data_IF_974390564958
#
_entry.id   IF_974390564958
#
_cell.length_a   1.000
_cell.length_b   1.000
_cell.length_c   1.000
_cell.angle_alpha   90.00
_cell.angle_beta   90.00
_cell.angle_gamma   90.00
#
_symmetry.space_group_name_H-M   'P 1'
#
loop_
_entity.id
_entity.type
_entity.pdbx_description
1 polymer ?
#
# COMPACT_ATOMS: atom_id res chain seq x y z
N UNK A 1 15.87 7.40 7.88
CA UNK A 1 16.33 5.81 7.76
C UNK A 1 16.32 5.36 9.03
N UNK A 2 15.01 4.97 10.00
CA UNK A 2 15.16 4.16 11.39
C UNK A 2 14.09 2.62 11.04
N UNK A 3 14.54 2.00 11.75
CA UNK A 3 14.17 0.83 12.59
C UNK A 3 13.03 0.72 13.69
N UNK A 4 11.83 0.18 13.90
CA UNK A 4 11.34 -0.20 15.11
C UNK A 4 11.05 -1.36 15.41
N UNK A 5 10.37 -1.86 16.59
CA UNK A 5 10.12 -3.28 16.40
C UNK A 5 9.00 -3.09 17.25
N UNK A 6 7.85 -4.27 16.22
CA UNK A 6 6.88 -4.48 16.40
C UNK A 6 6.83 -4.93 18.02
N UNK A 7 5.02 -5.27 18.38
CA UNK A 7 4.73 -5.99 19.54
C UNK A 7 5.40 -7.47 19.74
N UNK A 8 5.21 -7.81 18.73
CA UNK A 8 5.55 -9.31 18.38
C UNK A 8 7.60 -9.66 18.32
N UNK A 9 8.09 -8.50 18.16
CA UNK A 9 9.28 -8.26 18.16
C UNK A 9 10.29 -8.10 16.66
N UNK A 10 9.01 -8.31 15.37
CA UNK A 10 9.77 -8.32 14.18
C UNK A 10 10.21 -6.79 13.94
N UNK A 11 11.34 -6.28 13.81
CA UNK A 11 12.02 -5.05 12.87
C UNK A 11 11.32 -5.03 11.79
N UNK A 12 10.61 -3.84 12.01
CA UNK A 12 10.47 -2.85 10.73
C UNK A 12 11.01 -1.10 10.13
N UNK A 13 11.35 -1.43 8.90
CA UNK A 13 11.66 -0.50 8.50
C UNK A 13 11.00 1.21 7.96
N UNK A 14 11.57 2.08 8.49
CA UNK A 14 10.77 3.57 7.70
C UNK A 14 11.46 4.41 7.98
N UNK A 15 11.44 5.37 7.25
CA UNK A 15 11.60 6.68 6.54
C UNK A 15 10.55 8.42 6.94
N UNK A 16 11.43 8.80 7.23
CA UNK A 16 10.37 9.94 7.42
C UNK A 16 10.56 11.45 6.90
N UNK A 17 10.07 11.83 5.99
CA UNK A 17 10.31 13.21 5.16
C UNK A 17 9.71 14.23 5.17
N UNK A 18 9.52 15.70 5.39
CA UNK A 18 8.96 17.16 5.87
C UNK A 18 8.69 16.82 7.07
N UNK A 19 7.40 17.62 7.28
CA UNK A 19 6.93 18.33 8.55
C UNK A 19 5.47 18.53 8.33
N UNK A 20 4.92 18.61 9.33
CA UNK A 20 2.80 18.88 9.63
C UNK A 20 2.29 17.99 9.55
N UNK A 21 1.12 17.80 9.26
CA UNK A 21 0.49 16.67 9.23
C UNK A 21 0.61 14.93 8.60
N UNK A 22 0.73 13.94 9.69
CA UNK A 22 1.38 12.73 8.96
C UNK A 22 0.33 12.30 8.15
N UNK A 23 1.24 11.41 7.12
CA UNK A 23 0.91 10.22 5.83
C UNK A 23 2.02 9.56 6.64
N UNK A 24 1.07 8.45 5.92
CA UNK A 24 1.89 6.96 6.25
C UNK A 24 1.56 6.18 4.91
N UNK A 25 1.81 5.62 4.61
CA UNK A 25 2.36 5.37 3.02
C UNK A 25 3.29 3.98 3.09
N UNK A 26 2.29 2.98 2.29
CA UNK A 26 3.32 1.30 2.54
C UNK A 26 3.12 1.15 0.92
N UNK A 27 3.54 0.29 0.19
CA UNK A 27 3.90 0.35 -1.45
C UNK A 27 3.26 -1.07 -1.34
N UNK A 28 3.24 -1.86 -2.79
CA UNK A 28 2.55 -2.84 -3.10
C UNK A 28 3.70 -3.65 -2.64
N UNK A 29 3.02 -5.50 -2.74
CA UNK A 29 4.15 -6.68 -3.17
C UNK A 29 5.05 -6.62 -3.95
N UNK A 30 6.62 -6.85 -3.13
CA UNK A 30 7.68 -6.81 -3.81
C UNK A 30 8.14 -5.49 -4.10
N UNK A 31 7.50 -4.43 -3.69
CA UNK A 31 8.07 -3.14 -3.49
C UNK A 31 8.34 -2.72 -2.35
N UNK A 32 9.16 -1.38 -2.13
CA UNK A 32 10.29 -1.02 -1.26
C UNK A 32 9.43 0.58 -1.21
N UNK A 33 10.35 1.49 0.39
CA UNK A 33 10.12 2.70 0.22
C UNK A 33 10.38 3.54 -0.94
N UNK A 34 11.64 2.93 -1.63
CA UNK A 34 12.16 3.87 -2.60
C UNK A 34 11.14 3.95 -3.89
N UNK A 35 10.21 3.14 -4.03
CA UNK A 35 8.78 3.33 -4.76
C UNK A 35 8.31 4.34 -4.74
N UNK A 36 8.32 5.20 -3.68
CA UNK A 36 7.49 6.55 -3.66
C UNK A 36 8.59 7.65 -3.93
N UNK A 37 9.80 7.47 -4.61
CA UNK A 37 10.71 8.64 -4.97
C UNK A 37 9.88 10.17 -5.75
N UNK A 38 9.66 9.59 -7.08
CA UNK A 38 8.66 10.29 -7.56
C UNK A 38 7.57 11.09 -6.89
N UNK A 39 6.87 10.81 -5.63
CA UNK A 39 6.15 11.27 -5.34
C UNK A 39 6.57 11.99 -3.97
N UNK A 40 7.64 11.45 -3.06
CA UNK A 40 8.34 12.32 -1.33
C UNK A 40 8.42 13.84 -1.40
N UNK A 41 9.42 14.19 -2.46
CA UNK A 41 9.31 15.54 -2.50
C UNK A 41 8.08 16.25 -2.14
N UNK A 42 6.96 16.27 -3.34
CA UNK A 42 6.06 16.91 -3.64
C UNK A 42 4.91 17.13 -2.20
N UNK A 43 5.10 15.45 -1.41
CA UNK A 43 4.15 15.52 -0.41
C UNK A 43 4.64 15.70 0.59
N UNK A 44 5.84 15.92 0.84
CA UNK A 44 6.74 16.33 2.10
C UNK A 44 6.85 17.71 2.39
N UNK A 45 6.64 18.56 1.49
CA UNK A 45 6.70 19.75 1.06
C UNK A 45 5.43 20.52 2.16
N UNK A 46 4.20 19.66 2.28
CA UNK A 46 3.12 19.73 3.25
C UNK A 46 2.77 18.74 4.54
N UNK A 47 3.68 17.95 4.43
CA UNK A 47 3.15 16.55 5.19
C UNK A 47 4.48 16.22 5.59
N UNK A 48 4.23 15.58 6.98
CA UNK A 48 5.42 14.25 7.92
C UNK A 48 4.95 13.11 7.34
N UNK A 49 5.98 12.92 6.07
CA UNK A 49 5.65 11.50 5.17
C UNK A 49 6.48 10.89 6.08
N UNK A 50 5.71 9.44 6.26
CA UNK A 50 6.18 8.05 6.81
C UNK A 50 5.87 6.87 5.62
N UNK A 51 6.89 6.87 5.04
CA UNK A 51 7.44 5.41 4.05
C UNK A 51 7.28 4.25 5.01
N UNK A 52 6.92 3.07 4.66
CA UNK A 52 7.33 2.22 5.73
C UNK A 52 7.67 0.77 4.97
N UNK A 53 8.22 -0.25 5.59
CA UNK A 53 8.07 -1.32 4.26
C UNK A 53 7.59 -2.55 5.57
N UNK A 54 6.29 -2.92 5.02
CA UNK A 54 5.56 -4.32 5.71
C UNK A 54 6.91 -5.09 6.18
N UNK A 55 6.76 -6.44 6.94
CA UNK A 55 7.39 -7.37 6.94
C UNK A 55 6.84 -8.27 6.14
N UNK A 56 8.13 -8.79 5.39
CA UNK A 56 8.76 -9.78 4.46
C UNK A 56 8.84 -8.93 3.45
N UNK A 57 9.09 -7.46 3.57
CA UNK A 57 9.39 -6.62 2.18
C UNK A 57 10.84 -6.12 2.60
N UNK A 58 11.64 -6.16 1.43
CA UNK A 58 13.18 -5.57 1.45
C UNK A 58 13.88 -5.47 2.92
N UNK A 59 13.98 -4.45 3.55
CA UNK A 59 15.03 -4.05 4.49
C UNK A 59 14.14 -4.35 6.20
N UNK A 60 12.87 -4.54 5.92
CA UNK A 60 12.17 -5.32 6.75
C UNK A 60 12.53 -6.72 7.23
N UNK A 61 12.33 -7.32 8.73
CA UNK A 61 12.33 -8.48 9.10
C UNK A 61 11.11 -9.40 8.41
N UNK A 62 12.18 -10.74 7.47
CA UNK A 62 11.33 -11.43 6.87
C UNK A 62 10.85 -13.07 7.89
N UNK A 63 9.92 -13.45 8.68
CA UNK A 63 10.20 -14.10 10.20
C UNK A 63 9.12 -15.46 8.99
N UNK A 64 9.96 -16.74 9.43
CA UNK A 64 10.01 -18.01 8.48
C UNK A 64 8.66 -18.56 8.64
N UNK A 65 7.83 -17.99 9.75
CA UNK A 65 6.47 -18.45 10.06
C UNK A 65 5.39 -18.00 9.35
N UNK A 66 4.98 -18.58 8.76
CA UNK A 66 3.88 -18.33 7.33
C UNK A 66 2.74 -17.86 8.64
N UNK A 67 2.58 -17.77 9.52
CA UNK A 67 1.48 -17.58 10.85
C UNK A 67 1.34 -16.07 11.21
N UNK A 68 2.70 -15.52 11.02
CA UNK A 68 3.05 -14.22 10.80
C UNK A 68 2.85 -13.12 10.38
N UNK A 69 2.40 -13.95 8.89
CA UNK A 69 1.76 -12.71 8.19
C UNK A 69 0.15 -13.00 7.79
N UNK A 70 -0.47 -12.06 7.55
CA UNK A 70 -1.86 -11.65 7.33
C UNK A 70 -2.52 -10.10 7.46
N UNK A 71 -3.42 -9.89 6.74
CA UNK A 71 -3.44 -8.43 6.65
C UNK A 71 -4.04 -7.62 8.14
N UNK A 72 -4.59 -8.60 8.92
CA UNK A 72 -4.71 -8.26 10.39
C UNK A 72 -3.20 -7.95 10.76
N UNK A 73 -2.11 -8.80 10.81
CA UNK A 73 -0.88 -8.78 11.40
C UNK A 73 -0.50 -7.49 10.55
N UNK A 74 -0.33 -6.96 9.46
CA UNK A 74 0.39 -5.71 8.67
C UNK A 74 -0.65 -4.54 9.43
N UNK A 75 -1.94 -4.08 9.55
CA UNK A 75 -2.54 -3.30 10.70
C UNK A 75 -2.10 -3.28 11.65
N UNK A 76 -1.76 -4.11 12.50
CA UNK A 76 -1.13 -4.35 13.86
C UNK A 76 0.29 -3.65 13.47
N UNK A 77 1.42 -4.03 12.61
CA UNK A 77 2.24 -3.28 12.33
C UNK A 77 2.23 -1.77 12.13
N UNK A 78 0.86 -1.46 11.43
CA UNK A 78 1.40 0.20 11.11
C UNK A 78 0.53 0.88 12.54
N UNK A 79 -0.42 0.12 13.74
CA UNK A 79 -0.74 0.53 14.65
C UNK A 79 0.68 0.70 15.45
N UNK A 80 1.57 -0.12 15.56
CA UNK A 80 2.69 -0.04 16.24
C UNK A 80 3.55 0.58 15.50
N UNK A 81 3.57 1.02 14.57
CA UNK A 81 4.33 2.54 13.70
C UNK A 81 3.81 3.72 14.41
N UNK A 82 2.54 3.85 14.18
CA UNK A 82 2.09 4.66 14.98
C UNK A 82 1.80 5.55 16.47
N UNK A 83 2.21 4.18 17.35
CA UNK A 83 2.68 4.29 18.28
C UNK A 83 3.75 4.59 18.61
N UNK A 84 4.77 4.09 18.20
CA UNK A 84 6.51 4.55 18.16
C UNK A 84 6.25 5.64 17.62
N UNK A 85 5.76 6.15 16.68
CA UNK A 85 6.11 7.90 16.56
C UNK A 85 5.28 8.88 17.45
N UNK A 86 4.70 7.88 17.86
CA UNK A 86 3.76 9.19 18.76
C UNK A 86 2.59 9.57 18.40
N UNK A 87 2.19 8.93 17.33
CA UNK A 87 1.22 9.26 16.36
C UNK A 87 -0.58 9.39 16.59
N UNK A 88 -0.88 10.25 17.16
CA UNK A 88 -2.45 9.25 17.64
C UNK A 88 -3.48 9.24 16.61
N UNK A 89 -3.01 10.29 15.24
CA UNK A 89 -3.79 10.02 13.85
C UNK A 89 -3.32 10.57 12.70
N UNK A 90 -3.16 9.62 11.41
CA UNK A 90 -2.73 10.07 10.45
C UNK A 90 -3.33 9.45 9.51
N UNK A 91 -3.12 10.81 8.15
CA UNK A 91 -3.96 9.64 7.10
C UNK A 91 -2.54 8.87 6.79
N UNK A 92 -3.65 7.54 6.13
CA UNK A 92 -3.09 6.20 5.93
C UNK A 92 -3.47 5.92 4.56
N UNK A 93 -2.16 5.37 3.85
CA UNK A 93 -2.50 4.87 2.52
C UNK A 93 -1.47 3.79 1.81
N UNK A 94 -1.96 4.05 0.71
CA UNK A 94 -0.39 2.97 0.19
C UNK A 94 -1.14 2.27 -1.41
N UNK A 95 -0.41 1.60 -2.09
CA UNK A 95 -0.07 0.78 -3.05
C UNK A 95 -0.42 -0.28 -3.57
N UNK A 96 -1.78 -0.93 -3.89
CA UNK A 96 -1.71 -2.61 -3.81
C UNK A 96 -1.70 -3.32 -2.44
N UNK A 97 -0.83 -4.08 -2.40
CA UNK A 97 -1.06 -4.39 -1.06
C UNK A 97 -0.90 -3.13 0.35
N UNK A 98 -0.80 -2.18 0.02
CA UNK A 98 -0.31 -1.04 0.90
C UNK A 98 -1.45 -0.39 1.27
N UNK A 99 -2.36 -0.29 0.22
CA UNK A 99 -3.85 -0.10 0.20
C UNK A 99 -4.72 -0.69 0.48
N UNK A 100 -4.63 -2.31 0.86
CA UNK A 100 -5.46 -3.11 1.46
C UNK A 100 -4.59 -3.67 2.78
N UNK A 101 -4.03 -3.15 3.38
CA UNK A 101 -3.31 -2.89 4.50
C UNK A 101 -3.80 -1.65 5.07
N UNK A 102 -3.93 -0.68 4.69
CA UNK A 102 -4.32 0.59 5.27
C UNK A 102 -5.92 0.50 5.33
N UNK A 103 -6.61 -0.35 4.70
CA UNK A 103 -7.86 -0.18 4.26
C UNK A 103 -8.34 -1.21 5.90
N UNK A 104 -7.50 -2.66 5.97
CA UNK A 104 -7.88 -2.77 7.53
C UNK A 104 -7.83 -2.51 8.39
N UNK A 105 -6.24 -1.51 8.59
CA UNK A 105 -6.27 -0.54 9.72
C UNK A 105 -7.21 0.56 9.69
N UNK A 106 -7.70 0.84 8.57
CA UNK A 106 -8.85 2.20 8.88
C UNK A 106 -10.50 1.18 9.22
N UNK A 107 -10.77 0.51 8.92
CA UNK A 107 -11.49 -0.90 9.48
C UNK A 107 -11.31 -1.28 11.07
N UNK A 108 -10.29 -1.36 11.55
CA UNK A 108 -9.80 -1.92 13.00
C UNK A 108 -9.78 -0.77 13.86
N UNK A 109 -8.94 0.08 13.18
CA UNK A 109 -8.68 1.59 13.85
C UNK A 109 -9.58 2.69 13.30
N UNK A 110 -10.56 3.03 13.54
CA UNK A 110 -11.24 3.85 12.62
C UNK A 110 -10.95 5.72 13.40
N UNK A 111 -10.58 5.23 14.63
CA UNK A 111 -10.10 6.56 15.20
C UNK A 111 -8.01 7.16 14.84
N UNK A 112 -7.98 6.24 14.43
CA UNK A 112 -6.50 6.04 14.80
C UNK A 112 -6.53 7.10 12.71
N UNK A 113 -7.13 7.00 12.09
CA UNK A 113 -7.29 7.43 10.69
C UNK A 113 -8.09 8.82 10.53
N UNK A 114 -7.37 9.99 9.94
CA UNK A 114 -7.39 10.86 9.23
C UNK A 114 -8.49 10.82 8.24
N UNK A 115 -7.68 10.22 7.34
CA UNK A 115 -8.42 9.58 5.96
C UNK A 115 -7.41 8.10 5.00
N UNK A 116 -8.01 7.77 4.42
CA UNK A 116 -7.99 6.73 3.67
C UNK A 116 -7.16 6.80 2.21
N UNK A 117 -5.91 6.88 1.65
CA UNK A 117 -5.55 6.77 -0.20
C UNK A 117 -5.30 5.13 -0.10
N UNK A 118 -5.95 5.13 -1.50
CA UNK A 118 -5.80 3.60 -2.13
C UNK A 118 -5.65 4.04 -3.53
N UNK A 119 -4.48 3.28 -4.04
CA UNK A 119 -3.61 3.47 -5.53
C UNK A 119 -3.86 1.97 -5.72
N UNK A 120 -4.49 1.59 -6.28
CA UNK A 120 -4.28 0.80 -7.94
C UNK A 120 -4.39 -1.04 -7.14
N UNK A 121 -5.68 -1.61 -5.77
CA UNK A 121 -5.66 -1.71 -4.86
C UNK A 121 -6.73 -3.25 -4.80
N UNK A 122 -6.55 -4.02 -5.46
CA UNK A 122 -8.02 -5.48 -5.63
C UNK A 122 -7.78 -5.88 -4.41
N UNK A 123 -6.75 -5.62 -3.34
CA UNK A 123 -7.12 -6.48 -2.28
C UNK A 123 -7.85 -5.18 -1.16
N UNK A 124 -7.43 -3.97 -1.49
CA UNK A 124 -8.64 -3.21 -0.42
C UNK A 124 -9.74 -3.40 -1.18
N UNK A 125 -10.61 -4.03 -1.93
CA UNK A 125 -11.56 -4.07 -2.31
C UNK A 125 -12.64 -5.35 -1.39
N UNK A 126 -11.78 -6.45 -0.77
CA UNK A 126 -11.47 -7.32 -0.28
C UNK A 126 -12.66 -8.36 -0.96
N UNK A 127 -12.65 -7.90 -2.47
CA UNK A 127 -13.73 -9.50 -3.29
C UNK A 127 -12.25 -10.62 -3.39
N UNK A 128 -12.75 -11.42 -3.30
CA UNK A 128 -12.09 -12.96 -3.53
C UNK A 128 -11.36 -12.82 -4.78
N UNK A 129 -10.30 -13.53 -5.11
CA UNK A 129 -9.23 -13.63 -6.02
C UNK A 129 -9.81 -14.73 -7.27
N UNK A 130 -9.64 -14.01 -8.36
CA UNK A 130 -9.60 -14.94 -9.51
C UNK A 130 -9.03 -16.58 -9.54
N UNK A 131 -9.43 -17.39 -10.06
CA UNK A 131 -8.88 -18.22 -9.88
C UNK A 131 -7.36 -18.42 -10.69
N UNK A 132 -7.30 -17.44 -11.88
CA UNK A 132 -5.90 -16.74 -12.59
C UNK A 132 -5.24 -16.42 -11.82
N UNK A 133 -5.25 -15.78 -10.44
CA UNK A 133 -4.57 -14.63 -9.80
C UNK A 133 -3.99 -15.77 -8.79
N UNK A 134 -5.08 -16.62 -8.43
CA UNK A 134 -4.80 -18.12 -7.30
C UNK A 134 -3.76 -18.87 -8.05
N UNK A 135 -3.78 -19.24 -8.77
CA UNK A 135 -2.67 -20.34 -10.16
C UNK A 135 -1.12 -19.05 -9.69
N UNK A 136 -1.74 -18.04 -10.67
CA UNK A 136 -0.43 -17.10 -10.67
C UNK A 136 0.89 -16.91 -9.29
N UNK A 137 -0.21 -16.36 -8.10
CA UNK A 137 0.50 -16.80 -6.53
C UNK A 137 0.45 -18.19 -6.48
N UNK A 138 0.56 -19.07 -6.42
CA UNK A 138 0.32 -20.13 -5.83
C UNK A 138 2.05 -21.06 -6.93
N UNK A 139 2.23 -20.42 -8.42
CA UNK A 139 2.96 -20.45 -9.16
C UNK A 139 4.41 -19.74 -8.86
N UNK A 140 4.15 -18.41 -8.31
CA UNK A 140 5.23 -17.58 -8.08
C UNK A 140 5.83 -17.98 -6.78
N UNK A 141 5.08 -18.84 -5.64
CA UNK A 141 5.54 -18.98 -4.09
C UNK A 141 6.76 -20.43 -4.79
N UNK A 142 6.10 -21.20 -5.44
CA UNK A 142 7.19 -22.22 -5.68
C UNK A 142 8.21 -21.73 -6.43
N UNK A 143 7.80 -20.87 -7.27
CA UNK A 143 9.65 -20.29 -8.01
C UNK A 143 10.57 -19.40 -7.10
N UNK A 144 9.73 -18.69 -6.30
CA UNK A 144 10.29 -17.87 -5.19
C UNK A 144 11.49 -18.70 -4.31
N UNK A 145 10.32 -20.45 -3.91
CA UNK A 145 11.39 -20.72 -3.23
C UNK A 145 11.95 -22.08 -3.42
N UNK A 146 12.30 -22.46 -4.86
CA UNK A 146 12.93 -23.50 -5.33
C UNK A 146 13.97 -22.72 -6.44
N UNK A 147 13.56 -21.72 -7.14
CA UNK A 147 14.50 -20.87 -7.50
C UNK A 147 14.95 -20.02 -7.37
N UNK A 148 14.84 -19.38 -6.73
CA UNK A 148 15.17 -17.68 -6.42
C UNK A 148 14.32 -16.48 -6.67
N UNK A 149 15.00 -15.39 -6.23
CA UNK A 149 14.26 -14.25 -6.61
C UNK A 149 14.10 -13.72 -7.98
N UNK A 150 15.84 -14.21 -8.64
CA UNK A 150 15.90 -13.83 -10.67
C UNK A 150 14.73 -14.49 -11.18
N UNK A 151 14.66 -16.10 -10.70
CA UNK A 151 13.59 -16.28 -11.35
C UNK A 151 11.94 -16.16 -11.00
N UNK A 152 11.91 -15.24 -10.13
CA UNK A 152 10.76 -14.79 -9.84
C UNK A 152 10.51 -14.04 -10.83
N UNK A 153 11.37 -12.71 -10.69
CA UNK A 153 11.60 -11.71 -11.25
C UNK A 153 11.22 -11.68 -13.01
N UNK A 154 11.49 -12.89 -13.77
CA UNK A 154 11.74 -13.24 -14.63
C UNK A 154 10.44 -13.73 -15.17
N UNK A 155 9.43 -14.43 -14.12
CA UNK A 155 8.23 -15.09 -14.35
C UNK A 155 7.23 -14.06 -13.83
N UNK A 156 7.47 -12.43 -13.40
CA UNK A 156 7.01 -11.65 -12.99
C UNK A 156 6.25 -10.64 -14.09
N UNK A 157 7.93 -10.92 -14.82
CA UNK A 157 7.61 -9.81 -15.89
C UNK A 157 6.68 -10.47 -16.96
N UNK A 158 6.96 -11.99 -17.04
CA UNK A 158 6.33 -12.41 -17.84
C UNK A 158 4.84 -12.93 -17.85
N UNK A 159 4.54 -13.19 -16.81
CA UNK A 159 3.30 -14.08 -16.70
C UNK A 159 2.43 -13.12 -15.72
N UNK A 160 3.08 -11.85 -14.72
CA UNK A 160 1.74 -10.77 -13.91
C UNK A 160 1.40 -9.85 -14.89
N UNK A 161 0.47 -9.35 -15.13
CA UNK A 161 -0.23 -8.69 -15.61
C UNK A 161 0.04 -6.92 -15.09
N UNK A 162 0.64 -7.04 -13.94
CA UNK A 162 0.70 -5.59 -13.16
C UNK A 162 2.12 -5.26 -13.68
N UNK A 163 2.90 -5.91 -13.87
CA UNK A 163 4.26 -5.44 -14.71
C UNK A 163 4.79 -5.41 -15.70
N UNK A 164 3.83 -6.76 -16.90
CA UNK A 164 4.11 -6.23 -18.10
C UNK A 164 3.08 -5.09 -18.26
N UNK A 165 2.33 -4.84 -17.47
CA UNK A 165 1.47 -3.22 -17.78
C UNK A 165 2.31 -2.18 -18.07
N UNK A 166 3.56 -1.89 -16.83
CA UNK A 166 4.74 -0.87 -16.46
C UNK A 166 5.43 -1.20 -17.67
N UNK A 167 5.96 -2.22 -18.18
CA UNK A 167 6.96 -2.77 -18.84
C UNK A 167 6.69 -2.40 -20.54
N UNK A 168 4.95 -2.24 -20.59
CA UNK A 168 4.52 -1.93 -21.80
C UNK A 168 4.65 -0.13 -22.13
N UNK A 169 4.40 0.33 -20.63
CA UNK A 169 4.73 1.92 -20.71
C UNK A 169 6.30 2.27 -20.87
N UNK A 170 7.23 1.57 -20.11
CA UNK A 170 8.42 1.71 -19.79
C UNK A 170 9.10 0.72 -19.94
N UNK A 171 9.31 0.21 -21.40
CA UNK A 171 10.88 -1.10 -21.14
C UNK A 171 11.98 -0.97 -20.07
N UNK A 172 11.89 0.76 -20.17
CA UNK A 172 13.57 0.59 -19.34
C UNK A 172 13.14 0.04 -18.33
N UNK A 173 12.14 0.26 -17.32
CA UNK A 173 11.65 -0.58 -15.85
C UNK A 173 11.92 -1.88 -16.10
N UNK A 174 12.88 -2.72 -16.94
CA UNK A 174 13.15 -4.39 -16.53
C UNK A 174 14.00 -4.34 -15.83
N UNK A 175 15.28 -3.55 -16.03
CA UNK A 175 16.59 -3.60 -15.01
C UNK A 175 15.87 -3.08 -13.50
N UNK A 176 15.23 -2.32 -13.68
CA UNK A 176 14.72 -2.01 -11.72
C UNK A 176 14.21 -2.81 -11.16
N UNK A 177 13.18 -4.15 -12.09
CA UNK A 177 12.54 -4.50 -11.86
C UNK A 177 13.44 -6.08 -11.14
N UNK A 178 14.20 -6.30 -11.85
CA UNK A 178 15.41 -6.99 -11.19
C UNK A 178 15.73 -6.94 -9.69
N UNK A 179 16.61 -5.69 -9.97
CA UNK A 179 17.37 -5.21 -8.47
C UNK A 179 15.89 -4.83 -7.40
N UNK A 180 14.42 -4.45 -8.10
CA UNK A 180 13.87 -5.14 -6.56
C UNK A 180 14.07 -6.23 -6.35
N UNK A 181 13.18 -7.28 -6.99
CA UNK A 181 13.24 -8.49 -6.81
C UNK A 181 14.53 -9.04 -6.43
N UNK A 182 15.69 -9.33 -6.37
CA UNK A 182 16.83 -9.40 -5.51
C UNK A 182 17.06 -8.73 -4.36
N UNK A 183 16.30 -7.79 -3.90
CA UNK A 183 16.18 -7.30 -2.84
C UNK A 183 15.09 -8.00 -1.46
N UNK A 184 14.47 -8.62 -1.85
CA UNK A 184 13.70 -9.43 -0.97
C UNK A 184 13.80 -11.07 -0.92
N UNK A 185 13.23 -11.05 0.30
CA UNK A 185 13.91 -12.17 1.32
C UNK A 185 12.68 -13.05 0.33
N UNK A 186 12.99 -14.30 0.04
CA UNK A 186 12.75 -15.12 -0.30
C UNK A 186 11.34 -15.92 0.17
N UNK A 187 11.31 -16.51 1.61
CA UNK A 187 10.68 -16.55 2.42
C UNK A 187 9.73 -15.35 2.82
N UNK A 188 10.64 -14.57 2.91
CA UNK A 188 9.40 -13.15 3.04
C UNK A 188 8.27 -13.01 2.45
N UNK A 189 8.71 -12.99 0.62
CA UNK A 189 8.29 -12.93 -0.29
C UNK A 189 6.81 -14.24 -0.42
N UNK A 190 7.56 -15.36 -0.75
CA UNK A 190 6.41 -16.26 -0.18
C UNK A 190 5.51 -16.32 0.66
N UNK A 191 5.51 -16.02 1.92
CA UNK A 191 4.89 -15.52 3.27
C UNK A 191 4.11 -14.65 3.14
N UNK A 192 4.14 -13.43 1.61
CA UNK A 192 3.45 -12.29 1.58
C UNK A 192 2.23 -12.82 0.85
N UNK A 193 2.63 -13.75 -0.45
CA UNK A 193 2.05 -14.22 -0.97
C UNK A 193 0.77 -15.00 -0.56
N UNK A 194 0.85 -15.70 0.18
CA UNK A 194 0.36 -17.08 1.14
C UNK A 194 -0.79 -16.32 1.58
N UNK A 195 -0.01 -15.42 2.20
CA UNK A 195 -1.30 -14.10 3.20
C UNK A 195 -2.38 -13.00 2.29
N UNK A 196 -1.92 -13.05 1.01
CA UNK A 196 -2.85 -12.26 0.02
C UNK A 196 -3.90 -13.66 -0.22
N UNK A 197 -3.15 -14.65 -1.00
CA UNK A 197 -4.37 -16.03 -1.30
C UNK A 197 -5.18 -16.04 0.51
N UNK A 198 -4.91 -15.55 1.41
CA UNK A 198 -5.59 -16.37 2.77
C UNK A 198 -6.06 -14.83 2.97
N UNK A 199 -6.13 -14.12 2.40
CA UNK A 199 -7.09 -12.76 2.60
C UNK A 199 -8.28 -13.02 2.85
N UNK A 200 -8.91 -11.62 4.17
CA UNK A 200 -10.00 -11.90 4.17
C UNK A 200 -11.18 -11.00 3.47
N UNK A 201 -12.53 -11.17 3.04
CA UNK A 201 -13.61 -10.78 2.17
C UNK A 201 -13.64 -9.89 3.27
N UNK A 202 -13.74 -8.64 2.83
CA UNK A 202 -14.31 -7.39 3.79
C UNK A 202 -15.31 -6.29 3.24
N UNK A 203 -15.44 -6.61 1.74
CA UNK A 203 -16.34 -5.97 0.80
C UNK A 203 -17.75 -5.47 1.50
N UNK A 204 -18.63 -6.88 2.53
CA UNK A 204 -19.41 -5.99 3.26
C UNK A 204 -19.05 -5.17 4.57
N UNK A 205 -17.80 -5.32 5.01
CA UNK A 205 -17.66 -3.73 5.90
C UNK A 205 -17.13 -2.42 5.11
N UNK A 206 -16.92 -2.19 3.68
CA UNK A 206 -16.21 -1.39 3.71
C UNK A 206 -17.52 -0.18 3.59
N UNK A 207 -18.52 -0.06 3.56
CA UNK A 207 -19.32 0.91 3.93
C UNK A 207 -19.40 1.45 5.33
N UNK A 208 -18.68 0.78 6.45
CA UNK A 208 -18.59 1.20 7.79
C UNK A 208 -17.53 2.21 7.64
N UNK A 209 -16.37 2.42 6.73
CA UNK A 209 -15.56 3.67 6.19
C UNK A 209 -16.69 5.12 6.39
N UNK A 210 -17.51 4.89 5.61
CA UNK A 210 -18.42 6.35 5.44
C UNK A 210 -19.09 6.38 6.76
N UNK A 211 -19.74 5.43 7.74
CA UNK A 211 -20.19 5.67 9.04
C UNK A 211 -18.97 6.35 9.87
N UNK A 212 -17.64 5.71 10.17
CA UNK A 212 -16.92 6.26 10.51
C UNK A 212 -16.51 7.84 10.13
N UNK A 213 -16.75 8.15 9.67
CA UNK A 213 -16.60 9.69 8.69
C UNK A 213 -15.32 9.64 7.99
N UNK A 214 -14.73 8.52 7.33
CA UNK A 214 -12.97 8.81 7.05
C UNK A 214 -13.34 8.94 5.64
N UNK A 215 -12.58 9.73 5.26
CA UNK A 215 -12.65 10.30 3.64
C UNK A 215 -12.10 9.57 2.83
N UNK A 216 -12.01 9.24 2.10
CA UNK A 216 -11.37 7.83 1.15
C UNK A 216 -11.26 8.27 -0.08
N UNK A 217 -10.24 8.55 -0.67
CA UNK A 217 -9.55 8.55 -1.73
C UNK A 217 -9.41 7.17 -2.57
N UNK A 218 -9.52 7.32 -3.84
CA UNK A 218 -9.01 5.63 -4.40
C UNK A 218 -8.06 6.50 -5.69
N UNK A 219 -7.21 6.00 -6.23
CA UNK A 219 -6.38 6.47 -7.75
C UNK A 219 -6.42 4.85 -8.28
N UNK A 220 -6.99 5.22 -9.33
CA UNK A 220 -6.63 3.68 -10.09
C UNK A 220 -5.85 4.59 -12.34
N UNK A 221 -5.31 3.67 -12.04
CA UNK A 221 -4.38 3.65 -13.70
C UNK A 221 -5.60 3.19 -14.54
N UNK A 222 -5.86 3.45 -15.96
CA UNK A 222 -6.67 3.13 -16.64
C UNK A 222 -6.54 1.52 -17.63
N UNK A 223 -4.99 1.44 -17.13
CA UNK A 223 -5.22 0.11 -17.57
C UNK A 223 -4.29 -1.09 -16.15
N UNK A 224 -4.99 -0.57 -15.48
CA UNK A 224 -4.03 -1.49 -14.12
C UNK A 224 -5.73 -2.89 -14.11
N UNK A 225 -5.41 -3.78 -14.21
CA UNK A 225 -6.63 -5.11 -13.40
C UNK A 225 -7.12 -4.37 -12.26
N UNK A 226 -6.82 -3.95 -11.11
CA UNK A 226 -7.14 -3.31 -10.11
C UNK A 226 -8.55 -2.47 -10.64
N UNK A 227 -8.92 -1.85 -11.64
CA UNK A 227 -9.33 -0.60 -11.59
C UNK A 227 -11.03 -1.39 -11.69
N UNK A 228 -11.28 -2.22 -12.20
CA UNK A 228 -12.57 -3.44 -11.84
C UNK A 228 -12.98 -2.95 -10.16
N UNK A 229 -11.95 -3.96 -9.29
CA UNK A 229 -12.34 -3.83 -7.68
C UNK A 229 -12.00 -2.77 -7.30
N UNK A 230 -11.49 -1.82 -7.75
CA UNK A 230 -11.49 -0.59 -7.35
C UNK A 230 -12.83 0.62 -7.55
N UNK A 231 -13.58 0.05 -8.75
CA UNK A 231 -14.82 0.74 -8.58
C UNK A 231 -15.34 0.27 -7.70
N UNK A 232 -15.88 -1.16 -7.31
CA UNK A 232 -16.61 -1.71 -6.44
C UNK A 232 -16.26 -0.83 -5.22
N UNK A 233 -15.53 -1.14 -4.86
CA UNK A 233 -15.04 -0.10 -3.69
C UNK A 233 -15.48 1.02 -3.65
N UNK A 234 -15.30 2.14 -4.58
CA UNK A 234 -16.30 3.20 -4.62
C UNK A 234 -17.70 3.16 -4.58
N UNK A 235 -18.37 2.23 -5.35
CA UNK A 235 -19.96 1.88 -4.66
C UNK A 235 -20.16 1.62 -3.62
N UNK A 236 -19.34 1.05 -2.85
CA UNK A 236 -19.69 0.56 -1.65
C UNK A 236 -19.34 1.83 -0.64
N UNK A 237 -18.71 2.32 -0.33
CA UNK A 237 -17.83 3.77 0.05
C UNK A 237 -18.70 4.73 -0.13
N UNK A 238 -20.22 4.99 0.21
CA UNK A 238 -20.68 6.52 0.18
C UNK A 238 -19.87 7.77 0.31
N UNK A 239 -19.27 8.97 -0.49
CA UNK A 239 -18.61 9.94 -0.72
C UNK A 239 -17.18 9.92 -0.45
N UNK A 240 -16.70 8.55 -0.94
CA UNK A 240 -15.24 7.88 -1.24
C UNK A 240 -15.15 8.89 -2.93
N UNK A 241 -13.77 9.18 -3.41
CA UNK A 241 -13.79 9.66 -4.60
C UNK A 241 -12.85 9.29 -5.19
N UNK A 242 -13.07 8.89 -7.01
CA UNK A 242 -12.33 8.43 -7.48
C UNK A 242 -11.70 8.94 -8.73
N UNK A 243 -10.28 8.91 -8.59
CA UNK A 243 -9.78 9.59 -9.57
C UNK A 243 -8.66 8.29 -10.83
N UNK A 244 -9.22 8.46 -12.22
CA UNK A 244 -8.30 7.98 -12.94
C UNK A 244 -7.41 7.85 -13.39
N UNK A 245 -6.53 7.64 -13.58
CA UNK A 245 -5.23 7.99 -14.03
C UNK A 245 -4.92 7.30 -15.63
N UNK A 246 -4.42 8.43 -16.57
CA UNK A 246 -4.56 7.95 -18.11
C UNK A 246 -3.51 8.74 -19.16
N UNK A 247 -2.29 7.46 -19.41
CA UNK A 247 -2.04 6.20 -19.97
C UNK A 247 -1.52 5.88 -18.05
N UNK A 248 -1.45 5.32 -17.69
CA UNK A 248 -1.59 4.66 -15.80
C UNK A 248 -1.64 2.79 -16.01
N UNK A 249 -0.51 2.23 -15.68
CA UNK A 249 -0.24 0.94 -15.43
C UNK A 249 -0.90 0.64 -13.73
N UNK A 250 -0.59 -0.43 -12.90
CA UNK A 250 -0.39 -0.83 -11.15
C UNK A 250 0.17 0.12 -10.98
N UNK A 251 1.33 0.79 -11.50
CA UNK A 251 2.47 1.69 -10.82
C UNK A 251 1.97 3.09 -11.14
N UNK A 252 0.77 3.56 -11.04
CA UNK A 252 0.25 5.32 -11.29
C UNK A 252 1.09 6.22 -11.03
N UNK A 253 1.73 6.44 -9.48
CA UNK A 253 2.30 7.06 -9.19
C UNK A 253 3.83 7.23 -9.64
N UNK A 254 3.92 6.33 -10.31
CA UNK A 254 5.09 6.25 -10.75
C UNK A 254 4.77 7.00 -12.78
N UNK A 255 4.03 6.10 -13.05
CA UNK A 255 3.21 6.51 -14.35
C UNK A 255 2.90 7.58 -14.98
N UNK A 256 2.52 8.48 -13.60
CA UNK A 256 1.59 9.80 -13.65
C UNK A 256 1.79 10.62 -11.99
N UNK A 257 3.30 10.91 -12.30
CA UNK A 257 3.40 11.31 -10.86
C UNK A 257 3.15 12.80 -10.36
N UNK A 258 3.02 13.06 -11.49
CA UNK A 258 2.48 14.90 -11.09
C UNK A 258 0.79 14.81 -10.77
N UNK A 259 0.30 13.91 -11.82
CA UNK A 259 -1.37 13.68 -11.74
C UNK A 259 -1.60 12.84 -10.53
N UNK A 260 -1.00 11.75 -9.84
CA UNK A 260 -0.96 11.24 -8.61
C UNK A 260 -0.80 12.20 -7.29
N UNK A 261 -0.03 13.35 -7.55
CA UNK A 261 0.73 14.04 -6.85
C UNK A 261 -0.40 15.35 -6.58
N UNK A 262 -0.79 15.57 -6.92
CA UNK A 262 -1.96 16.86 -7.33
C UNK A 262 -3.61 15.94 -6.79
N UNK A 263 -3.81 14.72 -7.28
CA UNK A 263 -4.50 14.24 -6.97
C UNK A 263 -5.05 14.35 -5.29
N UNK A 264 -3.66 13.65 -4.54
CA UNK A 264 -3.29 13.23 -3.42
C UNK A 264 -3.26 14.48 -2.56
N UNK A 265 -2.35 15.80 -3.15
CA UNK A 265 -2.45 17.16 -2.24
C UNK A 265 -3.73 17.48 -1.79
N UNK A 266 -4.50 17.69 -3.04
CA UNK A 266 -5.82 18.12 -3.15
C UNK A 266 -6.87 17.78 -2.12
N UNK A 267 -6.49 16.36 -2.23
CA UNK A 267 -7.84 15.69 -1.17
C UNK A 267 -7.22 15.72 0.22
N UNK A 268 -5.68 15.47 0.61
CA UNK A 268 -5.43 15.92 1.62
C UNK A 268 -5.88 16.97 2.30
N UNK A 269 -5.21 18.65 1.75
CA UNK A 269 -5.66 19.61 1.77
C UNK A 269 -7.10 19.95 2.48
N UNK A 270 -8.29 19.07 1.72
CA UNK A 270 -9.76 19.02 2.24
C UNK A 270 -9.62 18.67 3.53
N UNK A 271 -9.31 17.42 3.59
CA UNK A 271 -9.31 16.59 5.06
C UNK A 271 -8.57 17.62 5.66
N UNK A 272 -7.58 17.77 5.59
CA UNK A 272 -6.85 18.90 7.37
C UNK A 272 -7.82 19.92 7.13
N UNK A 273 -8.33 20.72 6.52
CA UNK A 273 -9.66 22.08 6.62
C UNK A 273 -10.46 21.84 7.55
N UNK A 274 -10.94 20.39 6.66
CA UNK A 274 -12.21 20.02 8.06
C UNK A 274 -11.69 19.58 9.31
N UNK A 275 -10.58 19.47 9.71
CA UNK A 275 -10.07 19.05 11.25
C UNK A 275 -10.36 19.84 12.07
N UNK A 276 -11.09 20.15 13.01
CA UNK A 276 -11.44 21.00 13.96
C UNK A 276 -9.60 21.61 14.36
N UNK A 277 -9.32 22.98 14.36
CA UNK A 277 -8.17 23.53 14.60
C UNK A 277 -7.96 23.44 16.37
N UNK A 278 -6.97 22.98 16.54
CA UNK A 278 -6.62 23.22 17.97
C UNK A 278 -6.56 24.43 18.21
N UNK A 279 -7.66 24.59 19.60
CA UNK A 279 -7.23 25.94 20.54
C UNK A 279 -5.89 26.24 20.25
N UNK A 280 -5.12 26.93 20.34
CA UNK A 280 -4.00 27.25 20.80
C UNK A 280 -4.45 27.12 22.64
N UNK A 281 -3.57 26.17 23.34
CA UNK A 281 -3.13 26.01 24.67
C UNK A 281 -3.38 27.36 25.59
N UNK A 282 -4.24 27.70 26.63
CA UNK A 282 -3.91 28.35 27.76
C UNK A 282 -2.96 28.03 28.39
N UNK A 283 -1.90 29.27 28.25
CA UNK A 283 -0.65 28.95 29.01
C UNK A 283 -1.29 29.43 30.90
#
# INVERSE_FOLDING_TARGET
MAYFRTDDRVRIYYEEHGAGTPLVLAYGIGGNADMWDTNTAALAARHRVVLWEPRGHARADSPEDPAKYSFRRWALDLRDLLDHLGLRRAHVGGLSLGGGIATRFALLHPRRVRSLIVTNSSSASGLPLSVENLVMRAKSIEITLGQGMDAMAEYAMAANPNVAGRLALDPNAKAEFYEEYRRLSPIGYANALRALIAMDHITGELPRLAGHRIPVLLVGGDRDPSLGPMKVMHRKIPGSKLVVLAPASHFANRDQPEAWNRAVLEFLARCDARAPRRRPGRA
#
